data_IF_934610801414
#
_entry.id   IF_934610801414
#
_cell.length_a   1.000
_cell.length_b   1.000
_cell.length_c   1.000
_cell.angle_alpha   90.00
_cell.angle_beta   90.00
_cell.angle_gamma   90.00
#
_symmetry.space_group_name_H-M   'P 1'
#
loop_
_entity.id
_entity.type
_entity.pdbx_description
1 polymer ?
#
# COMPACT_ATOMS: atom_id res chain seq x y z
N UNK A 1 -13.34 19.59 15.93
CA UNK A 1 -12.69 20.00 14.47
C UNK A 1 -13.01 19.24 13.30
N UNK A 2 -13.24 19.23 12.33
CA UNK A 2 -13.67 18.21 11.22
C UNK A 2 -12.07 17.64 11.06
N UNK A 3 -12.00 16.25 10.64
CA UNK A 3 -10.51 16.08 10.45
C UNK A 3 -10.05 16.63 8.78
N UNK A 4 -8.71 16.73 8.61
CA UNK A 4 -8.07 17.61 7.59
C UNK A 4 -7.47 16.82 7.26
N UNK A 5 -7.62 16.07 5.75
CA UNK A 5 -6.06 15.07 5.62
C UNK A 5 -5.21 15.62 4.86
N UNK A 6 -4.00 15.18 5.35
CA UNK A 6 -2.63 15.71 4.99
C UNK A 6 -2.01 15.21 3.75
N UNK A 7 -1.77 15.92 2.57
CA UNK A 7 -1.44 15.53 1.25
C UNK A 7 -1.03 14.20 1.41
N UNK A 8 -0.97 13.47 0.32
CA UNK A 8 -0.55 11.99 -0.09
C UNK A 8 0.85 11.94 0.15
N UNK A 9 1.94 10.68 0.79
CA UNK A 9 3.53 11.25 0.28
C UNK A 9 4.39 11.75 1.45
N UNK A 10 3.58 12.66 1.88
CA UNK A 10 4.39 13.74 2.96
C UNK A 10 4.55 12.64 4.28
N UNK A 11 5.45 13.30 4.70
CA UNK A 11 5.68 13.02 6.37
C UNK A 11 4.53 13.12 7.17
N UNK A 12 3.88 14.01 7.41
CA UNK A 12 2.79 14.23 7.86
C UNK A 12 1.33 12.61 7.87
N UNK A 13 1.04 12.96 6.31
CA UNK A 13 0.21 11.81 6.02
C UNK A 13 0.35 10.38 6.42
N UNK A 14 1.99 10.46 6.60
CA UNK A 14 2.55 8.89 6.50
C UNK A 14 3.08 8.75 8.13
N UNK A 15 3.22 9.41 8.83
CA UNK A 15 3.35 9.08 9.94
C UNK A 15 2.02 9.27 10.63
N UNK A 16 0.85 10.09 10.29
CA UNK A 16 -0.70 9.85 10.83
C UNK A 16 -0.98 8.59 10.69
N UNK A 17 -1.41 7.94 9.28
CA UNK A 17 -1.95 6.76 9.11
C UNK A 17 -0.91 5.85 9.79
N UNK A 18 0.20 5.60 9.98
CA UNK A 18 0.98 4.38 10.26
C UNK A 18 0.45 4.79 12.39
N UNK A 19 0.25 5.37 12.61
CA UNK A 19 0.10 5.91 14.03
C UNK A 19 -1.77 5.51 14.49
N UNK A 20 -2.20 5.93 13.11
CA UNK A 20 -4.10 5.61 13.42
C UNK A 20 -4.49 4.15 12.34
N UNK A 21 -4.01 3.87 11.28
CA UNK A 21 -3.81 2.29 10.73
C UNK A 21 -3.19 1.17 11.14
N UNK A 22 -3.75 0.37 10.35
CA UNK A 22 -3.25 -0.94 10.82
C UNK A 22 -1.77 -0.98 9.93
N UNK A 23 -1.04 -0.05 9.07
CA UNK A 23 -0.05 0.55 8.52
C UNK A 23 -0.24 1.37 6.94
N UNK A 24 0.93 1.37 6.38
CA UNK A 24 0.71 2.39 5.17
C UNK A 24 1.37 1.48 4.06
N UNK A 25 0.58 2.39 2.84
CA UNK A 25 1.49 2.12 1.64
C UNK A 25 2.04 3.35 1.01
N UNK A 26 3.26 3.49 0.81
CA UNK A 26 3.65 4.78 -0.56
C UNK A 26 4.64 4.23 -1.06
N UNK A 27 5.12 5.30 -1.86
CA UNK A 27 5.70 4.94 -3.43
C UNK A 27 7.09 5.88 -2.76
N UNK A 28 8.20 4.71 -3.88
CA UNK A 28 9.61 4.92 -3.31
C UNK A 28 10.35 5.64 -5.07
N UNK A 29 11.21 6.58 -5.07
CA UNK A 29 11.79 6.59 -6.06
C UNK A 29 13.10 7.21 -5.69
N UNK A 30 14.29 7.39 -6.98
CA UNK A 30 15.75 7.73 -6.60
C UNK A 30 15.64 8.91 -7.20
N UNK A 31 16.36 9.68 -6.58
CA UNK A 31 16.58 11.03 -7.42
C UNK A 31 17.87 11.33 -7.77
N UNK A 32 18.20 12.29 -8.23
CA UNK A 32 19.55 12.79 -9.21
C UNK A 32 20.73 11.95 -8.59
N UNK A 33 21.03 12.19 -6.92
CA UNK A 33 22.01 11.72 -6.40
C UNK A 33 21.78 10.78 -5.63
N UNK A 34 21.21 9.88 -6.10
CA UNK A 34 20.92 8.07 -5.74
C UNK A 34 20.42 8.28 -4.22
N UNK A 35 19.22 9.27 -3.92
CA UNK A 35 18.90 8.82 -2.34
C UNK A 35 17.26 8.68 -2.62
N UNK A 36 16.84 8.65 -1.45
CA UNK A 36 15.64 7.90 -1.32
C UNK A 36 14.56 9.32 -1.06
N UNK A 37 13.51 9.43 -2.49
CA UNK A 37 12.19 10.33 -2.08
C UNK A 37 11.19 9.49 -1.61
N UNK A 38 9.76 9.93 -0.99
CA UNK A 38 9.12 9.24 -1.39
C UNK A 38 8.13 9.95 -2.16
N UNK A 39 7.58 9.40 -3.59
CA UNK A 39 6.79 10.28 -4.38
C UNK A 39 5.55 9.44 -5.34
N UNK A 40 4.31 9.66 -5.95
CA UNK A 40 4.11 8.81 -6.55
C UNK A 40 4.43 9.20 -8.15
N UNK A 41 4.37 10.11 -8.20
CA UNK A 41 4.15 10.76 -10.07
C UNK A 41 5.78 10.65 -10.63
N UNK A 42 6.13 10.66 -11.61
CA UNK A 42 7.32 11.24 -12.00
C UNK A 42 7.36 12.62 -12.38
N UNK A 43 6.62 13.39 -12.71
CA UNK A 43 6.33 14.38 -12.25
C UNK A 43 6.74 15.44 -11.25
N UNK A 44 7.59 16.18 -10.45
CA UNK A 44 7.40 17.06 -9.18
C UNK A 44 5.91 17.95 -9.14
N UNK A 45 5.12 17.31 -8.09
CA UNK A 45 4.12 18.04 -8.30
C UNK A 45 3.73 19.12 -7.25
N UNK A 46 4.68 20.19 -7.38
CA UNK A 46 4.29 21.50 -6.67
C UNK A 46 3.87 22.77 -7.80
N UNK A 47 3.42 23.54 -7.24
CA UNK A 47 3.24 25.11 -8.49
C UNK A 47 4.46 25.09 -9.43
N UNK A 48 3.42 25.66 -10.64
CA UNK A 48 4.74 25.82 -11.42
C UNK A 48 6.10 26.89 -11.10
N UNK A 49 5.24 27.99 -10.53
CA UNK A 49 6.32 28.92 -10.29
C UNK A 49 7.48 28.36 -9.20
N UNK A 50 7.12 27.53 -8.38
CA UNK A 50 8.14 26.75 -7.62
C UNK A 50 9.25 26.29 -8.13
N UNK A 51 9.50 25.79 -9.68
CA UNK A 51 9.92 25.49 -10.51
C UNK A 51 11.26 25.75 -10.64
N UNK A 52 10.74 27.10 -10.67
CA UNK A 52 12.33 27.81 -10.92
C UNK A 52 12.96 27.99 -12.39
N UNK A 53 12.03 27.21 -13.17
CA UNK A 53 12.78 26.40 -14.60
C UNK A 53 13.57 24.97 -14.43
N UNK A 54 13.31 24.88 -12.86
CA UNK A 54 14.20 23.61 -13.39
C UNK A 54 13.11 22.51 -13.72
N UNK A 55 13.56 21.35 -13.88
CA UNK A 55 13.02 19.81 -14.78
C UNK A 55 11.48 19.44 -14.04
N UNK A 56 10.64 19.05 -14.79
CA UNK A 56 9.49 18.51 -14.29
C UNK A 56 9.45 17.31 -13.82
N UNK A 57 10.85 16.52 -13.79
CA UNK A 57 11.16 15.15 -13.66
C UNK A 57 11.44 14.79 -12.16
N UNK A 58 11.23 14.00 -11.36
CA UNK A 58 11.53 13.87 -10.09
C UNK A 58 13.05 13.36 -10.05
N UNK A 59 13.14 12.71 -10.57
CA UNK A 59 14.90 11.89 -11.50
C UNK A 59 15.68 12.61 -11.91
N UNK A 60 15.51 14.10 -12.25
CA UNK A 60 16.56 14.86 -12.42
C UNK A 60 16.62 15.94 -11.18
N UNK A 61 16.40 15.96 -10.23
CA UNK A 61 16.31 16.78 -9.04
C UNK A 61 17.46 15.79 -7.41
N UNK A 62 18.11 16.18 -7.29
CA UNK A 62 18.87 16.07 -6.16
C UNK A 62 17.98 16.13 -4.80
N UNK A 63 18.16 14.98 -4.00
CA UNK A 63 17.55 14.77 -2.49
C UNK A 63 16.76 16.54 -1.86
N UNK A 64 17.98 17.22 -1.62
CA UNK A 64 18.09 18.97 -0.75
C UNK A 64 16.79 19.35 -1.49
N UNK A 65 17.20 19.54 -3.14
CA UNK A 65 16.20 20.58 -3.53
C UNK A 65 14.57 20.29 -3.69
N UNK A 66 14.76 18.69 -3.49
CA UNK A 66 13.04 17.98 -3.30
C UNK A 66 12.18 18.37 -1.55
N UNK A 67 13.20 18.10 -0.63
CA UNK A 67 12.96 18.47 0.26
C UNK A 67 12.79 20.12 1.07
N UNK A 68 13.22 20.81 0.28
CA UNK A 68 13.15 22.21 0.00
C UNK A 68 12.07 22.90 -0.63
N UNK A 69 11.32 22.26 -1.30
CA UNK A 69 10.05 22.39 -1.87
C UNK A 69 8.73 21.29 -1.14
N UNK A 70 9.23 20.80 0.21
CA UNK A 70 8.32 19.87 0.66
C UNK A 70 7.90 18.29 0.50
N UNK A 71 9.20 17.71 0.00
CA UNK A 71 8.69 16.36 -0.36
C UNK A 71 9.96 15.59 0.97
N UNK A 72 8.95 14.66 0.86
CA UNK A 72 9.85 13.87 2.48
C UNK A 72 10.84 12.40 1.63
N UNK A 73 11.90 12.96 2.30
CA UNK A 73 12.99 11.79 2.01
C UNK A 73 12.74 10.46 2.96
N UNK A 74 13.14 9.25 2.84
CA UNK A 74 12.68 7.70 3.39
C UNK A 74 13.97 8.07 4.45
N UNK A 75 14.82 8.93 4.40
CA UNK A 75 15.77 8.95 5.12
C UNK A 75 15.25 9.46 6.78
N UNK A 76 14.71 10.42 6.32
CA UNK A 76 14.15 11.78 7.18
C UNK A 76 12.97 10.74 8.20
N UNK A 77 12.05 10.28 7.59
CA UNK A 77 11.04 9.41 7.44
C UNK A 77 11.59 7.78 8.62
N UNK A 78 12.51 7.28 8.46
CA UNK A 78 13.17 6.01 9.03
C UNK A 78 14.19 6.63 10.21
N UNK A 79 14.25 7.96 10.37
CA UNK A 79 14.87 8.98 11.63
C UNK A 79 13.72 9.38 12.67
N UNK A 80 12.55 9.19 12.34
CA UNK A 80 11.43 9.75 13.16
C UNK A 80 10.91 8.69 13.49
N UNK A 81 11.05 8.73 15.34
CA UNK A 81 10.24 7.99 16.41
C UNK A 81 8.54 7.86 16.27
N UNK A 82 8.05 8.50 15.89
CA UNK A 82 6.49 8.63 16.05
C UNK A 82 6.07 7.60 14.35
N UNK A 83 6.97 7.78 13.69
CA UNK A 83 7.03 6.29 12.38
C UNK A 83 7.44 5.50 12.61
N UNK A 84 8.44 5.01 13.68
CA UNK A 84 9.15 3.87 13.82
C UNK A 84 8.84 3.04 14.63
N UNK A 85 8.45 4.08 16.28
CA UNK A 85 7.72 2.76 17.21
C UNK A 85 6.58 1.66 16.81
N UNK A 86 5.65 3.04 16.12
CA UNK A 86 4.48 1.65 15.91
C UNK A 86 4.78 0.55 14.81
N UNK A 87 5.39 0.87 13.92
CA UNK A 87 6.05 0.09 13.07
C UNK A 87 6.79 -1.42 13.81
N UNK A 88 7.77 -1.11 14.57
CA UNK A 88 8.70 -1.25 15.13
C UNK A 88 7.89 -2.41 16.47
N UNK A 89 7.37 -2.02 16.97
CA UNK A 89 6.38 -2.87 18.55
C UNK A 89 5.11 -2.90 18.19
N UNK A 90 4.20 -2.53 17.11
CA UNK A 90 2.69 -3.04 16.34
C UNK A 90 2.96 -4.30 15.44
N UNK A 91 2.08 -4.58 15.67
CA UNK A 91 1.88 -5.47 13.99
C UNK A 91 1.78 -5.08 13.04
N UNK A 92 1.88 -3.59 12.57
CA UNK A 92 1.86 -2.44 11.45
C UNK A 92 2.89 -3.43 10.58
N UNK A 93 2.27 -2.88 9.40
CA UNK A 93 2.42 -3.15 7.94
C UNK A 93 3.08 -1.92 6.92
N UNK A 94 4.36 -1.90 6.43
CA UNK A 94 4.43 -1.12 5.70
C UNK A 94 4.50 -1.88 3.93
N UNK A 95 3.88 -1.32 2.88
CA UNK A 95 3.82 -1.66 1.88
C UNK A 95 4.39 -0.68 1.36
N UNK A 96 5.83 -0.70 0.52
CA UNK A 96 6.75 0.11 -0.54
C UNK A 96 6.26 -0.09 -1.82
N UNK A 97 5.61 0.87 -2.92
CA UNK A 97 5.56 0.48 -3.76
C UNK A 97 7.07 0.80 -4.86
N UNK A 98 7.86 0.23 -5.20
CA UNK A 98 9.28 0.58 -6.10
C UNK A 98 8.78 1.19 -7.27
N UNK A 99 8.84 2.81 -7.46
CA UNK A 99 7.78 3.26 -9.11
C UNK A 99 9.32 3.22 -9.83
N UNK A 100 9.06 2.34 -10.99
CA UNK A 100 10.05 2.57 -12.52
C UNK A 100 10.37 3.82 -12.55
N UNK A 101 11.24 4.03 -12.98
CA UNK A 101 11.84 5.39 -13.99
C UNK A 101 11.57 5.63 -15.32
N UNK A 102 11.35 6.90 -15.90
CA UNK A 102 11.28 6.41 -17.17
C UNK A 102 12.58 6.25 -17.79
N UNK A 103 12.00 5.35 -19.31
CA UNK A 103 12.85 5.08 -20.25
C UNK A 103 14.05 6.09 -20.39
N UNK A 104 13.77 7.34 -20.91
CA UNK A 104 14.41 8.79 -20.95
C UNK A 104 15.76 8.92 -19.72
N UNK A 105 15.06 8.87 -18.91
CA UNK A 105 16.04 9.00 -17.59
C UNK A 105 17.37 7.94 -17.30
N UNK A 106 16.65 6.29 -17.38
CA UNK A 106 17.24 5.60 -17.08
C UNK A 106 17.55 3.87 -18.17
N UNK A 107 18.72 4.07 -18.60
CA UNK A 107 18.83 2.99 -20.02
C UNK A 107 18.39 1.21 -19.27
N UNK A 108 18.64 1.29 -18.23
CA UNK A 108 18.26 0.20 -17.43
C UNK A 108 17.02 0.22 -16.54
N UNK A 109 16.11 0.29 -16.17
CA UNK A 109 14.76 0.60 -15.51
C UNK A 109 15.22 -0.31 -14.21
N UNK A 110 15.36 -1.68 -14.57
CA UNK A 110 15.17 -2.82 -13.81
C UNK A 110 16.53 -2.60 -12.58
N UNK A 111 17.57 -2.41 -13.37
CA UNK A 111 18.63 -1.77 -12.39
C UNK A 111 18.64 -0.58 -11.39
N UNK A 112 17.93 0.11 -11.73
CA UNK A 112 17.70 1.32 -10.95
C UNK A 112 16.29 1.30 -10.05
N UNK A 113 15.49 0.45 -10.29
CA UNK A 113 14.12 -0.38 -9.42
C UNK A 113 15.14 -1.01 -8.31
N UNK A 114 16.30 -2.16 -9.03
CA UNK A 114 16.64 -2.78 -7.96
C UNK A 114 17.75 -1.70 -6.75
N UNK A 115 18.36 -0.98 -7.14
CA UNK A 115 19.18 0.29 -6.19
C UNK A 115 17.81 0.86 -5.32
N UNK A 116 16.68 1.12 -6.09
CA UNK A 116 15.76 1.75 -4.99
C UNK A 116 15.49 0.58 -3.86
N UNK A 117 14.55 -0.83 -4.20
CA UNK A 117 15.33 -1.87 -2.89
C UNK A 117 15.90 -2.36 -2.22
N UNK A 118 17.27 -2.45 -3.06
CA UNK A 118 18.36 -2.09 -1.82
C UNK A 118 18.66 -1.10 -0.98
N UNK A 119 18.55 0.17 -1.44
CA UNK A 119 19.22 1.55 -0.25
C UNK A 119 17.66 0.93 0.84
N UNK A 120 16.00 0.71 0.14
CA UNK A 120 15.50 0.99 0.95
C UNK A 120 15.32 -0.23 2.24
N UNK A 121 15.97 -1.20 1.86
CA UNK A 121 16.09 -2.56 2.26
C UNK A 121 16.99 -2.76 3.55
N UNK A 122 18.15 -1.74 3.22
CA UNK A 122 19.34 -1.58 4.25
C UNK A 122 18.83 -0.62 5.57
N UNK A 123 18.21 0.53 4.57
CA UNK A 123 17.49 1.05 6.20
C UNK A 123 16.10 0.47 6.87
N UNK A 124 15.74 -0.36 6.44
CA UNK A 124 14.52 -0.89 6.66
C UNK A 124 14.95 -2.02 7.85
N UNK A 125 16.12 -2.41 7.66
CA UNK A 125 17.15 -4.01 8.41
C UNK A 125 18.14 -3.36 9.37
N UNK A 126 18.44 -1.95 9.13
CA UNK A 126 19.18 -1.09 10.03
C UNK A 126 18.12 -0.67 11.26
N UNK A 127 17.29 -0.47 11.19
CA UNK A 127 15.97 -0.03 12.28
C UNK A 127 15.43 -1.54 12.77
N UNK A 128 15.50 -1.76 12.40
CA UNK A 128 15.17 -3.74 12.98
C UNK A 128 13.98 -4.05 12.76
N UNK A 129 13.33 -3.22 11.69
CA UNK A 129 12.05 -3.74 11.19
C UNK A 129 11.74 -5.46 10.96
N UNK A 130 10.79 -5.90 11.40
CA UNK A 130 10.38 -7.67 11.15
C UNK A 130 10.69 -7.62 10.04
N UNK A 131 10.73 -9.04 9.38
CA UNK A 131 10.34 -9.38 7.57
C UNK A 131 8.73 -9.36 7.53
N UNK A 132 7.98 -9.87 8.33
CA UNK A 132 6.28 -9.76 8.57
C UNK A 132 5.78 -8.07 8.74
N UNK A 133 6.89 -7.48 8.41
CA UNK A 133 6.45 -5.49 8.85
C UNK A 133 6.67 -4.96 7.38
N UNK A 134 7.31 -5.20 6.17
CA UNK A 134 7.33 -4.93 5.28
C UNK A 134 7.42 -5.66 3.73
N UNK A 135 7.08 -5.21 2.85
CA UNK A 135 6.73 -6.09 1.74
C UNK A 135 7.20 -4.83 0.70
N UNK A 136 8.07 -5.37 -0.60
CA UNK A 136 8.24 -4.45 -1.69
C UNK A 136 7.31 -4.73 -2.58
N UNK A 137 7.10 -4.27 -3.48
CA UNK A 137 6.27 -4.62 -4.79
C UNK A 137 5.93 -3.90 -6.04
N UNK A 138 5.98 -3.65 -7.08
CA UNK A 138 5.40 -3.00 -7.93
C UNK A 138 4.81 -3.54 -9.42
N UNK A 139 4.31 -2.42 -9.75
CA UNK A 139 3.58 -2.82 -11.46
C UNK A 139 4.84 -3.04 -12.32
N UNK A 140 5.39 -4.38 -12.09
CA UNK A 140 6.60 -4.60 -13.39
C UNK A 140 6.49 -6.17 -13.08
N UNK A 141 6.62 -6.48 -14.40
CA UNK A 141 6.74 -8.24 -14.76
C UNK A 141 8.05 -8.56 -13.90
N UNK A 142 9.24 -8.21 -14.19
CA UNK A 142 10.67 -8.50 -13.55
C UNK A 142 10.37 -8.34 -12.40
N UNK A 143 9.93 -8.18 -11.55
CA UNK A 143 10.00 -7.47 -9.85
C UNK A 143 10.71 -9.06 -9.33
N UNK A 144 10.84 -10.13 -9.77
CA UNK A 144 11.93 -10.90 -9.30
C UNK A 144 12.98 -10.66 -9.68
N UNK A 145 13.57 -10.28 -10.89
CA UNK A 145 14.50 -9.69 -11.17
C UNK A 145 15.37 -8.70 -10.24
N UNK A 146 14.12 -7.56 -10.12
CA UNK A 146 14.88 -6.61 -8.98
C UNK A 146 14.76 -6.71 -8.28
N UNK A 147 14.50 -8.11 -7.42
CA UNK A 147 14.43 -8.55 -6.32
C UNK A 147 15.98 -9.21 -6.06
N UNK A 148 16.35 -9.61 -7.02
CA UNK A 148 17.44 -11.05 -6.98
C UNK A 148 18.65 -9.81 -7.48
N UNK A 149 18.34 -8.23 -8.31
CA UNK A 149 19.60 -7.57 -8.38
C UNK A 149 19.75 -6.86 -7.40
N UNK A 150 18.86 -6.61 -6.37
CA UNK A 150 18.85 -5.83 -5.37
C UNK A 150 19.92 -6.44 -4.42
N UNK A 151 19.91 -7.95 -4.43
CA UNK A 151 20.53 -8.58 -2.59
C UNK A 151 19.62 -8.67 -1.89
N UNK A 152 18.66 -8.06 -1.78
CA UNK A 152 17.86 -7.93 -0.53
C UNK A 152 16.94 -9.10 -0.33
N UNK A 153 17.10 -9.62 0.98
CA UNK A 153 15.85 -10.20 1.21
C UNK A 153 14.72 -10.65 2.07
N UNK A 154 14.45 -9.39 1.90
CA UNK A 154 13.09 -8.80 2.19
C UNK A 154 12.05 -9.28 1.30
N UNK A 155 10.77 -9.88 1.68
CA UNK A 155 9.83 -10.34 1.52
C UNK A 155 9.18 -9.40 0.37
N UNK A 156 9.02 -9.93 -1.12
CA UNK A 156 8.54 -9.03 -2.30
C UNK A 156 7.17 -9.45 -2.96
N UNK A 157 6.38 -8.59 -3.56
CA UNK A 157 5.20 -8.98 -4.20
C UNK A 157 5.19 -8.73 -5.77
N UNK A 158 4.57 -8.78 -6.56
CA UNK A 158 3.39 -8.29 -8.24
C UNK A 158 2.33 -7.80 -7.92
N UNK A 159 2.44 -6.34 -8.41
CA UNK A 159 0.82 -5.78 -8.71
C UNK A 159 0.47 -6.57 -9.77
N UNK A 160 -0.45 -7.19 -10.08
CA UNK A 160 -0.93 -7.83 -12.03
C UNK A 160 -2.56 -7.13 -11.88
N UNK A 161 -2.71 -6.81 -13.08
CA UNK A 161 -2.29 -6.87 -14.53
C UNK A 161 -1.42 -5.69 -14.25
N UNK A 162 -0.59 -5.78 -15.15
CA UNK A 162 0.71 -4.72 -15.28
C UNK A 162 -0.09 -3.59 -16.01
N UNK A 163 -0.44 -2.46 -15.85
CA UNK A 163 -0.86 -1.03 -16.13
C UNK A 163 0.11 -0.40 -16.68
N UNK A 164 -0.23 -0.07 -18.74
CA UNK A 164 0.81 0.39 -19.33
C UNK A 164 1.50 1.73 -18.97
N UNK A 165 2.75 2.02 -19.14
CA UNK A 165 2.90 3.04 -18.09
C UNK A 165 2.33 4.74 -18.99
N UNK A 166 2.80 4.72 -20.10
CA UNK A 166 2.58 6.19 -21.06
C UNK A 166 1.27 5.93 -21.71
N UNK A 167 0.05 6.91 -22.16
CA UNK A 167 -1.11 6.80 -22.36
C UNK A 167 -2.37 7.85 -21.30
N UNK A 168 -3.37 7.82 -21.40
CA UNK A 168 -4.20 8.77 -21.12
C UNK A 168 -4.64 7.64 -20.42
N UNK A 169 -5.61 7.76 -19.29
CA UNK A 169 -5.99 7.37 -18.49
C UNK A 169 -7.01 5.70 -19.31
N UNK A 170 -7.81 6.40 -19.97
CA UNK A 170 -8.55 5.50 -20.90
C UNK A 170 -7.63 4.37 -21.65
N UNK A 171 -6.93 4.97 -22.55
CA UNK A 171 -5.67 4.29 -23.29
C UNK A 171 -4.56 3.25 -21.95
N UNK A 172 -4.64 3.41 -21.28
CA UNK A 172 -3.96 2.33 -20.10
C UNK A 172 -4.84 1.60 -19.96
N UNK A 173 -6.25 1.82 -19.31
CA UNK A 173 -7.04 1.00 -19.35
C UNK A 173 -7.23 -0.31 -20.68
N UNK A 174 -7.36 0.23 -21.53
CA UNK A 174 -7.47 -0.05 -23.02
C UNK A 174 -6.40 -1.34 -22.98
N UNK A 175 -5.13 -0.79 -23.01
CA UNK A 175 -4.09 -1.54 -22.96
C UNK A 175 -4.04 -2.75 -22.16
N UNK A 176 -4.27 -2.49 -20.84
CA UNK A 176 -4.05 -3.57 -20.14
C UNK A 176 -5.15 -4.53 -19.63
N UNK A 177 -6.20 -4.50 -20.88
CA UNK A 177 -7.41 -5.19 -20.60
C UNK A 177 -7.38 -6.34 -21.07
N UNK A 178 -6.08 -6.86 -21.94
CA UNK A 178 -6.15 -8.24 -22.31
C UNK A 178 -5.57 -8.87 -21.32
N UNK A 179 -4.75 -8.70 -20.49
CA UNK A 179 -3.91 -9.33 -19.29
C UNK A 179 -4.79 -9.56 -18.22
N UNK A 180 -5.79 -8.79 -18.00
CA UNK A 180 -6.81 -8.42 -17.22
C UNK A 180 -7.73 -9.74 -17.35
N UNK A 181 -8.19 -9.54 -18.83
CA UNK A 181 -8.98 -10.75 -19.28
C UNK A 181 -8.28 -12.09 -18.84
N UNK A 182 -7.07 -12.12 -19.43
CA UNK A 182 -6.75 -13.32 -19.14
C UNK A 182 -6.26 -13.95 -17.77
N UNK A 183 -6.11 -13.45 -17.04
CA UNK A 183 -5.80 -13.28 -15.34
C UNK A 183 -6.84 -12.90 -14.21
N UNK A 184 -7.49 -14.15 -14.09
CA UNK A 184 -8.54 -14.64 -13.34
C UNK A 184 -8.13 -14.71 -11.96
N UNK A 185 -8.90 -14.30 -10.68
CA UNK A 185 -8.10 -14.04 -9.86
C UNK A 185 -7.41 -15.22 -9.04
N UNK A 186 -7.94 -17.07 -9.21
CA UNK A 186 -6.91 -17.55 -8.91
C UNK A 186 -5.94 -17.96 -9.60
N UNK A 187 -5.63 -17.20 -11.00
CA UNK A 187 -4.50 -17.43 -11.66
C UNK A 187 -3.65 -16.47 -10.94
N UNK A 188 -3.77 -14.96 -10.44
CA UNK A 188 -3.52 -14.19 -9.62
C UNK A 188 -2.74 -14.76 -8.75
N UNK A 189 -3.47 -15.63 -7.53
CA UNK A 189 -3.16 -16.05 -6.73
C UNK A 189 -1.96 -17.35 -6.53
N UNK A 190 -2.41 -17.77 -7.50
CA UNK A 190 -1.32 -18.80 -8.06
C UNK A 190 -0.22 -18.17 -8.66
N UNK A 191 -0.33 -17.15 -9.28
CA UNK A 191 1.09 -16.89 -10.06
C UNK A 191 2.33 -16.31 -8.64
N UNK A 192 1.55 -15.37 -7.81
CA UNK A 192 2.11 -15.19 -6.16
C UNK A 192 2.33 -16.45 -5.24
N UNK A 193 1.56 -17.18 -5.38
CA UNK A 193 2.26 -18.30 -3.87
C UNK A 193 3.57 -18.79 -4.87
N UNK A 194 3.29 -18.87 -6.27
CA UNK A 194 4.82 -19.77 -7.26
C UNK A 194 5.88 -18.69 -7.05
N UNK A 195 5.77 -17.61 -6.45
CA UNK A 195 6.96 -16.67 -6.49
C UNK A 195 7.38 -16.54 -5.21
N UNK A 196 6.52 -16.94 -4.21
CA UNK A 196 6.98 -17.05 -2.49
C UNK A 196 6.69 -15.43 -2.01
N UNK A 197 5.74 -14.88 -2.26
CA UNK A 197 5.63 -13.20 -2.16
C UNK A 197 4.41 -13.55 -0.78
N UNK A 198 4.33 -13.24 0.07
CA UNK A 198 3.84 -13.13 1.21
C UNK A 198 2.21 -12.80 1.25
N UNK A 199 2.09 -11.91 0.35
CA UNK A 199 0.76 -11.44 0.07
C UNK A 199 0.23 -11.35 -1.33
N UNK A 200 -0.89 -11.37 -1.62
CA UNK A 200 -0.95 -10.31 -3.01
C UNK A 200 -2.00 -9.00 -3.33
N UNK A 201 -1.05 -8.41 -3.85
CA UNK A 201 -2.10 -6.79 -4.08
C UNK A 201 -2.80 -7.41 -5.19
N UNK A 202 -3.95 -6.42 -4.74
CA UNK A 202 -5.22 -7.20 -6.00
C UNK A 202 -6.28 -5.72 -6.09
N UNK A 203 -6.63 -5.54 -7.44
CA UNK A 203 -7.93 -3.99 -7.11
C UNK A 203 -8.80 -4.61 -7.32
N UNK A 204 -9.99 -4.41 -6.88
CA UNK A 204 -11.23 -4.09 -6.12
C UNK A 204 -12.21 -4.79 -7.38
N UNK A 205 -11.81 -4.44 -8.62
CA UNK A 205 -12.53 -4.85 -10.21
C UNK A 205 -12.76 -6.55 -10.24
N UNK A 206 -11.97 -7.30 -9.55
CA UNK A 206 -11.90 -8.58 -8.88
C UNK A 206 -13.31 -8.97 -8.45
N UNK A 207 -13.21 -8.16 -7.53
CA UNK A 207 -14.37 -8.52 -6.32
C UNK A 207 -15.98 -7.82 -6.69
N UNK A 208 -16.08 -6.29 -7.19
CA UNK A 208 -17.47 -6.25 -7.46
C UNK A 208 -17.24 -5.36 -8.84
N UNK A 209 -18.40 -4.79 -8.82
CA UNK A 209 -18.36 -4.30 -10.30
C UNK A 209 -19.12 -5.70 -11.76
N UNK A 210 -19.27 -4.90 -12.53
CA UNK A 210 -19.03 -5.51 -14.31
C UNK A 210 -18.01 -6.70 -14.25
N UNK A 211 -16.63 -5.68 -14.33
CA UNK A 211 -15.71 -6.25 -14.31
C UNK A 211 -14.88 -7.48 -14.25
N UNK A 212 -15.75 -8.08 -12.68
CA UNK A 212 -15.36 -9.07 -12.52
C UNK A 212 -15.72 -10.30 -13.45
N UNK A 213 -16.87 -10.32 -14.02
CA UNK A 213 -16.81 -10.97 -15.04
C UNK A 213 -16.44 -11.19 -16.52
N UNK A 214 -15.07 -10.43 -16.82
CA UNK A 214 -14.31 -9.69 -18.36
C UNK A 214 -13.27 -10.95 -18.34
N UNK A 215 -13.07 -11.32 -17.18
CA UNK A 215 -12.07 -12.62 -17.34
C UNK A 215 -12.18 -13.91 -17.47
N UNK A 216 -10.96 -14.28 -18.14
CA UNK A 216 -11.52 -15.71 -18.22
C UNK A 216 -10.83 -16.60 -16.75
N UNK A 217 -12.40 -17.00 -16.22
CA UNK A 217 -12.66 -18.18 -14.79
C UNK A 217 -13.80 -17.99 -14.54
N UNK A 218 -13.66 -18.55 -13.16
CA UNK A 218 -15.35 -18.37 -12.64
C UNK A 218 -15.02 -17.20 -11.46
N UNK A 219 -15.83 -15.99 -11.66
CA UNK A 219 -15.86 -15.01 -10.94
C UNK A 219 -16.14 -15.09 -9.48
N UNK A 220 -15.14 -14.16 -8.41
CA UNK A 220 -14.90 -14.01 -7.23
C UNK A 220 -16.17 -13.04 -6.97
N UNK A 221 -16.41 -12.67 -5.45
CA UNK A 221 -16.89 -11.81 -4.84
C UNK A 221 -17.57 -11.89 -3.66
N UNK A 222 -17.89 -10.49 -3.26
CA UNK A 222 -17.71 -10.23 -1.61
C UNK A 222 -18.95 -10.84 -0.89
N UNK A 223 -19.85 -11.55 -1.67
CA UNK A 223 -21.39 -12.04 -1.08
C UNK A 223 -21.38 -13.58 -1.54
N UNK A 224 -22.37 -13.93 -0.94
CA UNK A 224 -23.43 -15.70 -1.20
C UNK A 224 -22.17 -16.82 -1.79
N UNK A 225 -23.03 -17.55 -3.04
CA UNK A 225 -21.77 -18.05 -3.73
C UNK A 225 -20.70 -17.60 -3.81
N UNK A 226 -20.46 -16.65 -4.22
CA UNK A 226 -18.95 -15.90 -4.95
C UNK A 226 -17.59 -15.67 -3.52
N UNK A 227 -18.69 -15.10 -2.59
CA UNK A 227 -17.53 -15.21 -1.56
C UNK A 227 -17.13 -16.30 -1.02
N UNK A 228 -18.40 -17.69 -1.02
CA UNK A 228 -17.39 -19.17 -0.82
C UNK A 228 -16.35 -19.33 -1.86
N UNK A 229 -16.49 -19.34 -3.13
CA UNK A 229 -15.31 -19.35 -3.95
C UNK A 229 -14.16 -18.57 -3.65
N UNK A 230 -14.50 -17.54 -3.16
CA UNK A 230 -13.02 -16.99 -2.97
C UNK A 230 -12.46 -16.87 -1.70
N UNK A 231 -13.31 -17.03 -0.39
CA UNK A 231 -12.77 -17.92 0.95
C UNK A 231 -12.48 -19.45 0.59
N UNK A 232 -12.78 -20.41 -0.45
CA UNK A 232 -12.08 -21.40 -1.03
C UNK A 232 -10.75 -21.84 -1.82
N UNK A 233 -11.11 -20.19 -3.08
CA UNK A 233 -9.88 -20.08 -3.80
C UNK A 233 -8.44 -19.76 -2.84
N UNK A 234 -8.75 -18.65 -1.84
CA UNK A 234 -7.63 -17.95 -1.28
C UNK A 234 -7.00 -18.67 -0.17
N UNK A 235 -7.69 -19.67 0.41
CA UNK A 235 -7.66 -20.72 1.66
C UNK A 235 -6.39 -20.00 2.25
N UNK A 236 -6.38 -18.89 3.24
CA UNK A 236 -6.25 -17.63 4.08
C UNK A 236 -4.87 -17.31 3.32
N UNK A 237 -4.73 -17.03 2.17
CA UNK A 237 -3.63 -16.33 1.52
C UNK A 237 -4.14 -15.41 1.98
N UNK A 238 -2.91 -14.16 2.11
CA UNK A 238 -3.36 -12.36 2.56
C UNK A 238 -3.54 -12.05 1.17
N UNK A 239 -4.88 -10.88 0.92
CA UNK A 239 -5.02 -10.43 -0.57
C UNK A 239 -5.22 -9.08 0.04
N UNK A 240 -4.49 -7.75 -0.32
CA UNK A 240 -4.40 -6.19 0.18
C UNK A 240 -5.32 -5.73 -0.97
N UNK A 241 -6.54 -5.10 -1.05
CA UNK A 241 -7.69 -4.69 -2.06
C UNK A 241 -6.92 -3.21 -1.94
N UNK A 242 -7.19 -2.86 -3.73
CA UNK A 242 -6.58 -1.17 -3.78
C UNK A 242 -7.65 -1.00 -5.15
N UNK A 243 -8.32 -0.19 -4.87
CA UNK A 243 -8.90 0.91 -4.00
C UNK A 243 -9.85 0.15 -2.89
N UNK A 244 -9.22 0.78 -1.69
CA UNK A 244 -10.01 0.60 -0.84
C UNK A 244 -11.61 1.33 -0.44
N UNK A 245 -12.72 1.16 -1.23
CA UNK A 245 -13.60 1.81 -1.02
C UNK A 245 -14.86 2.30 -0.17
N UNK A 246 -14.35 2.75 0.67
CA UNK A 246 -15.38 3.25 1.98
C UNK A 246 -16.61 2.34 1.82
N UNK A 247 -17.22 2.35 0.60
CA UNK A 247 -18.50 1.66 0.83
C UNK A 247 -18.50 0.00 0.68
N UNK A 248 -17.18 -0.24 0.44
CA UNK A 248 -17.03 -1.83 0.39
C UNK A 248 -16.31 -2.19 1.52
N UNK A 249 -15.39 -1.11 2.65
CA UNK A 249 -14.93 -1.41 3.90
C UNK A 249 -15.43 -3.15 4.66
N UNK A 250 -16.73 -2.87 4.86
CA UNK A 250 -17.49 -3.49 5.57
C UNK A 250 -17.01 -5.33 5.01
N UNK A 251 -17.34 -4.75 3.90
CA UNK A 251 -17.67 -6.63 3.04
C UNK A 251 -16.14 -6.80 2.56
N UNK A 252 -15.45 -5.96 2.60
CA UNK A 252 -13.94 -6.72 2.54
C UNK A 252 -13.15 -7.19 3.69
N UNK A 253 -13.52 -6.59 4.03
CA UNK A 253 -12.82 -7.18 6.07
C UNK A 253 -13.82 -8.22 6.30
N UNK A 254 -15.03 -8.35 6.29
CA UNK A 254 -15.70 -9.44 6.58
C UNK A 254 -15.80 -10.82 5.66
N UNK A 255 -14.85 -10.41 4.00
CA UNK A 255 -14.41 -11.08 3.26
C UNK A 255 -12.81 -12.00 3.87
N UNK A 256 -12.46 -11.44 5.01
CA UNK A 256 -11.08 -11.78 5.44
C UNK A 256 -9.87 -10.92 4.89
N UNK A 257 -10.05 -9.76 3.65
CA UNK A 257 -9.14 -9.26 3.11
C UNK A 257 -8.72 -8.01 3.34
N UNK A 258 -7.54 -7.15 3.57
CA UNK A 258 -7.17 -6.49 3.98
C UNK A 258 -7.18 -5.62 2.62
N UNK A 259 -7.72 -3.99 2.92
CA UNK A 259 -7.60 -3.01 2.15
C UNK A 259 -6.66 -2.01 2.17
N UNK A 260 -6.28 -0.97 1.09
CA UNK A 260 -5.98 0.03 0.67
C UNK A 260 -7.09 1.36 0.69
N UNK A 261 -6.78 2.00 2.23
CA UNK A 261 -7.82 3.19 2.16
C UNK A 261 -7.44 4.83 1.69
N UNK A 262 -8.26 4.83 0.84
CA UNK A 262 -7.93 6.65 0.30
C UNK A 262 -8.15 7.61 1.32
N UNK A 263 -9.29 7.12 2.95
CA UNK A 263 -9.24 7.72 3.28
C UNK A 263 -8.91 6.99 4.98
N UNK A 264 -8.07 7.77 5.18
CA UNK A 264 -7.32 7.49 6.89
C UNK A 264 -8.46 8.20 8.43
N UNK A 265 -9.50 8.36 8.21
CA UNK A 265 -10.44 9.25 8.91
C UNK A 265 -11.04 7.99 9.89
N UNK A 266 -10.43 7.50 11.12
CA UNK A 266 -10.87 7.04 12.13
C UNK A 266 -12.38 7.04 13.00
N UNK A 267 -12.99 7.98 12.65
CA UNK A 267 -13.84 8.67 13.34
C UNK A 267 -15.20 8.95 12.70
N UNK A 268 -15.00 8.60 10.89
CA UNK A 268 -15.57 8.51 9.97
C UNK A 268 -16.97 7.79 9.97
N UNK A 269 -18.12 8.00 9.96
CA UNK A 269 -19.32 6.73 9.54
C UNK A 269 -19.36 6.47 8.36
N UNK A 270 -19.67 5.19 7.86
CA UNK A 270 -19.85 4.48 7.38
C UNK A 270 -21.34 4.98 6.80
N UNK A 271 -21.39 4.82 4.98
CA UNK A 271 -22.54 4.87 4.17
C UNK A 271 -23.56 4.25 4.87
N UNK A 272 -23.41 2.88 5.91
CA UNK A 272 -24.86 2.75 6.66
C UNK A 272 -25.06 3.47 7.45
N UNK A 273 -24.47 4.02 8.35
CA UNK A 273 -24.83 5.16 9.12
C UNK A 273 -23.66 4.63 10.59
N UNK A 274 -22.84 3.31 10.63
CA UNK A 274 -21.88 2.40 11.94
C UNK A 274 -21.57 3.03 11.55
N UNK A 275 -20.62 2.79 13.07
CA UNK A 275 -19.36 3.85 13.51
C UNK A 275 -18.38 2.81 12.64
N UNK A 276 -17.15 3.43 11.57
CA UNK A 276 -15.79 3.02 11.33
C UNK A 276 -15.08 2.22 12.89
N UNK A 277 -14.68 1.78 12.70
CA UNK A 277 -13.94 1.10 13.96
C UNK A 277 -12.43 2.15 14.43
N UNK A 278 -12.55 2.48 15.99
CA UNK A 278 -12.02 3.94 16.54
C UNK A 278 -10.48 3.47 16.45
N UNK A 279 -10.05 2.52 16.33
CA UNK A 279 -8.86 1.74 16.73
C UNK A 279 -7.87 0.65 16.11
N UNK A 280 -6.69 0.80 14.72
CA UNK A 280 -6.86 -0.46 14.16
C UNK A 280 -6.05 -1.72 15.02
N UNK A 281 -6.21 -2.83 14.45
CA UNK A 281 -6.31 -4.33 14.79
C UNK A 281 -5.52 -4.66 15.33
N UNK A 282 -4.13 -3.70 14.98
CA UNK A 282 -2.56 -3.71 15.75
C UNK A 282 -2.23 -3.10 16.96
N UNK A 283 -3.19 -2.48 17.41
CA UNK A 283 -3.27 -2.00 18.21
C UNK A 283 -3.35 -2.72 19.59
N UNK A 284 -2.56 -2.90 20.81
CA UNK A 284 -2.46 -4.09 21.67
C UNK A 284 -4.18 -3.53 23.09
N UNK A 285 -4.17 -4.39 23.18
CA UNK A 285 -5.85 -4.53 23.55
C UNK A 285 -5.52 -4.60 25.21
N UNK A 286 -6.44 -3.43 25.63
CA UNK A 286 -6.05 -3.94 27.81
C UNK A 286 -6.65 -5.18 27.81
N UNK A 287 -6.61 -5.31 29.28
CA UNK A 287 -6.87 -6.49 30.06
C UNK A 287 -8.04 -6.91 29.60
N UNK A 288 -9.06 -5.77 30.04
CA UNK A 288 -10.90 -6.28 29.83
C UNK A 288 -11.00 -6.17 28.38
N UNK A 289 -10.72 -5.53 27.50
CA UNK A 289 -10.87 -6.03 26.18
C UNK A 289 -10.39 -7.68 25.90
N UNK A 290 -9.55 -7.79 26.25
CA UNK A 290 -8.80 -9.14 25.99
C UNK A 290 -9.73 -9.91 26.42
N UNK A 291 -10.88 -10.13 28.22
CA UNK A 291 -11.49 -10.73 28.75
C UNK A 291 -12.52 -10.71 28.10
N UNK A 292 -12.77 -9.74 27.94
CA UNK A 292 -14.50 -9.43 26.64
C UNK A 292 -14.07 -10.12 25.69
N UNK A 293 -13.25 -9.96 24.81
CA UNK A 293 -12.81 -10.61 23.26
C UNK A 293 -13.10 -12.04 23.71
N UNK A 294 -12.40 -12.87 24.75
CA UNK A 294 -12.54 -14.42 25.15
C UNK A 294 -13.76 -15.13 25.20
N UNK A 295 -14.52 -13.92 25.87
CA UNK A 295 -15.88 -14.32 26.06
C UNK A 295 -17.24 -14.13 25.08
N UNK A 296 -16.49 -13.76 23.98
CA UNK A 296 -17.18 -14.05 22.47
C UNK A 296 -18.14 -12.02 22.43
N UNK A 297 -17.56 -10.98 23.22
CA UNK A 297 -17.77 -10.04 23.83
C UNK A 297 -16.97 -9.41 23.14
N UNK A 298 -17.50 -8.50 21.20
CA UNK A 298 -16.39 -7.66 20.71
C UNK A 298 -17.05 -5.74 21.27
N UNK A 299 -15.89 -5.55 21.72
CA UNK A 299 -16.21 -3.62 22.16
C UNK A 299 -16.58 -3.40 20.76
N UNK A 300 -17.21 -2.00 20.80
CA UNK A 300 -17.63 -1.85 19.81
C UNK A 300 -16.52 -0.41 19.19
N UNK A 301 -15.05 -0.25 19.55
CA UNK A 301 -14.10 0.21 19.46
C UNK A 301 -13.46 -0.66 18.62
N UNK A 302 -13.45 -1.91 18.60
CA UNK A 302 -12.02 -3.33 18.07
C UNK A 302 -12.94 -4.16 17.34
N UNK A 303 -12.36 -4.53 16.31
CA UNK A 303 -12.49 -5.15 15.42
C UNK A 303 -12.38 -6.12 15.72
N UNK A 304 -13.05 -7.68 15.61
CA UNK A 304 -13.10 -8.96 15.73
C UNK A 304 -12.16 -9.61 15.55
N UNK A 305 -11.24 -9.21 15.22
CA UNK A 305 -9.30 -9.96 14.48
C UNK A 305 -8.16 -8.72 15.20
N UNK A 306 -8.31 -8.39 16.55
CA UNK A 306 -7.74 -7.36 17.13
C UNK A 306 -6.76 -8.25 17.65
N UNK A 307 -5.82 -7.66 17.98
CA UNK A 307 -4.18 -8.71 18.19
C UNK A 307 -4.42 -9.16 19.79
N UNK A 308 -4.83 -10.24 20.69
CA UNK A 308 -5.49 -11.10 21.99
C UNK A 308 -3.89 -11.66 22.03
N UNK A 309 -3.10 -11.79 21.85
CA UNK A 309 -1.70 -11.99 22.22
C UNK A 309 -0.30 -10.99 22.06
N UNK A 310 0.64 -11.55 22.56
CA UNK A 310 2.08 -11.00 22.55
C UNK A 310 2.85 -11.09 20.96
N UNK A 311 1.98 -12.26 20.22
CA UNK A 311 2.64 -12.94 19.23
C UNK A 311 2.37 -11.78 18.05
N UNK A 312 3.11 -11.24 17.30
CA UNK A 312 2.99 -10.32 16.18
C UNK A 312 1.87 -11.09 15.23
N UNK A 313 1.16 -10.30 15.13
CA UNK A 313 0.08 -10.17 13.91
C UNK A 313 0.60 -10.59 12.39
N UNK A 314 0.38 -12.26 11.60
CA UNK A 314 0.72 -12.35 10.21
C UNK A 314 0.19 -11.55 9.18
N UNK A 315 0.90 -11.97 7.75
CA UNK A 315 0.54 -11.32 6.87
C UNK A 315 -1.21 -11.75 6.65
N UNK A 316 -1.77 -12.65 7.28
CA UNK A 316 -3.15 -13.28 6.80
C UNK A 316 -4.18 -12.15 7.94
N UNK A 317 -3.61 -11.50 8.80
CA UNK A 317 -4.50 -10.49 9.66
C UNK A 317 -4.81 -9.14 8.68
N UNK A 318 -6.58 -9.35 8.55
CA UNK A 318 -7.05 -8.05 8.26
C UNK A 318 -6.57 -7.14 8.76
N UNK A 319 -6.58 -6.12 7.65
CA UNK A 319 -5.93 -4.75 8.01
C UNK A 319 -6.39 -3.59 6.99
N UNK A 320 -7.19 -2.17 7.71
CA UNK A 320 -7.11 -1.06 7.11
C UNK A 320 -5.54 -0.44 6.79
N UNK A 321 -5.26 -0.56 5.57
CA UNK A 321 -4.34 0.13 4.89
C UNK A 321 -4.27 1.45 4.28
N UNK A 322 -3.54 2.60 4.87
CA UNK A 322 -3.45 3.96 4.86
C UNK A 322 -2.62 4.01 2.96
N UNK A 323 -3.58 4.53 1.97
CA UNK A 323 -2.80 4.33 0.64
C UNK A 323 -2.20 5.93 0.91
N UNK A 324 -0.79 5.64 0.25
CA UNK A 324 -0.03 7.07 0.09
C UNK A 324 -0.04 7.70 1.73
N UNK A 325 -0.01 6.56 2.61
CA UNK A 325 -0.30 7.50 3.97
C UNK A 325 -1.82 7.65 4.34
N UNK A 326 -2.58 8.88 4.42
CA UNK A 326 -3.81 9.18 4.54
C UNK A 326 -4.56 9.20 3.18
N UNK A 327 -4.30 8.96 2.10
CA UNK A 327 -4.87 9.10 0.81
C UNK A 327 -4.84 9.60 -0.19
N UNK A 328 -5.05 9.68 -1.52
CA UNK A 328 -4.78 10.24 -2.40
C UNK A 328 -5.13 11.94 -2.25
N UNK A 329 -4.40 12.53 -2.89
CA UNK A 329 -4.91 14.36 -2.80
C UNK A 329 -4.92 15.11 -4.42
N UNK A 330 -5.41 15.83 -4.18
CA UNK A 330 -5.71 16.93 -5.60
C UNK A 330 -4.13 16.74 -6.29
N UNK A 331 -3.96 17.41 -7.17
CA UNK A 331 -2.49 17.92 -7.74
C UNK A 331 -2.76 19.60 -7.79
N UNK A 332 -1.73 20.25 -7.40
CA UNK A 332 -0.36 19.32 -7.64
C UNK A 332 -0.51 19.34 -5.62
N UNK A 333 0.10 18.16 -5.52
CA UNK A 333 0.64 17.21 -4.21
C UNK A 333 0.61 18.73 -3.05
N UNK A 334 2.02 19.20 -3.22
CA UNK A 334 2.29 20.05 -2.63
C UNK A 334 2.09 21.52 -2.98
N UNK A 335 0.84 22.61 -1.84
CA UNK A 335 0.20 23.58 -3.07
C UNK A 335 0.70 24.98 -2.21
N UNK A 336 1.60 24.58 -0.93
CA UNK A 336 2.23 25.59 -0.43
C UNK A 336 3.40 25.47 -0.10
N UNK A 337 4.79 26.15 0.37
CA UNK A 337 5.27 26.21 1.60
C UNK A 337 4.98 26.54 2.40
#
# INVERSE_FOLDING_TARGET
MAWVQPPENTHASLVEAMQKMDGVEFDLRLTADDQLVVHHDHIVSIPEHLLEGRSKIVEDWNLSELEEVGFCSFEKLMSDKEWLVPWQEHSKVACLEIKRSLPKIAKDPTKRMARVMELASEMVDEAGIREQAAVFYAFHRPMAKVAKLSGSKRPWSRLLPIVPRTGSHNSKRFRAAPEFIAYSFARLLRSQKNSGAPMMPCAVDYFEGIKRYLHLGLPVGLKGKQLRRLTKIRNGFPVYVWPGHIELESDLLDAGLSLLTDNADSEMKLPCGSSRWLRPATMPLNEEQVAGLRNGIVPEDVAPWHEISDQPLGWDAVRIIGHRGCGKSPRPVIQSR
#
